data_IF_108640055437
#
_entry.id   IF_108640055437
#
_cell.length_a   1.000
_cell.length_b   1.000
_cell.length_c   1.000
_cell.angle_alpha   90.00
_cell.angle_beta   90.00
_cell.angle_gamma   90.00
#
_symmetry.space_group_name_H-M   'P 1'
#
loop_
_entity.id
_entity.type
_entity.pdbx_description
1 polymer ?
#
# COMPACT_ATOMS: atom_id res chain seq x y z
N UNK A 1 -14.29 12.74 -9.67
CA UNK A 1 -13.03 12.15 -9.57
C UNK A 1 -12.83 10.79 -9.14
N UNK A 2 -11.52 10.84 -10.18
CA UNK A 2 -10.84 9.89 -10.95
C UNK A 2 -10.47 8.77 -9.77
N UNK A 3 -11.03 7.53 -10.07
CA UNK A 3 -10.79 6.39 -8.79
C UNK A 3 -9.52 5.69 -9.38
N UNK A 4 -8.10 5.96 -8.05
CA UNK A 4 -7.50 4.96 -8.44
C UNK A 4 -7.43 3.07 -8.24
N UNK A 5 -7.65 2.72 -9.26
CA UNK A 5 -7.37 1.11 -9.44
C UNK A 5 -5.55 0.75 -9.36
N UNK A 6 -6.23 -0.24 -7.87
CA UNK A 6 -5.08 -0.92 -7.10
C UNK A 6 -4.87 -2.16 -7.62
N UNK A 7 -4.10 -2.86 -8.30
CA UNK A 7 -3.63 -4.16 -8.48
C UNK A 7 -2.27 -4.74 -8.10
N UNK A 8 -2.36 -5.64 -7.13
CA UNK A 8 -1.52 -6.48 -6.54
C UNK A 8 -0.32 -6.90 -7.93
N UNK A 9 0.43 -7.04 -8.08
CA UNK A 9 1.61 -8.06 -8.89
C UNK A 9 2.27 -8.57 -8.68
N UNK A 10 3.23 -7.96 -7.03
CA UNK A 10 3.83 -8.76 -6.67
C UNK A 10 3.64 -8.78 -5.18
N UNK A 11 3.87 -9.61 -4.19
CA UNK A 11 4.30 -9.79 -2.94
C UNK A 11 3.20 -10.35 -2.32
N UNK A 12 3.15 -9.81 -0.66
CA UNK A 12 2.01 -10.23 0.34
C UNK A 12 1.05 -9.97 0.31
N UNK A 13 -0.30 -10.49 0.67
CA UNK A 13 -1.91 -10.23 -0.25
C UNK A 13 -2.27 -9.14 0.98
N UNK A 14 -2.15 -7.86 0.36
CA UNK A 14 -2.65 -6.45 0.65
C UNK A 14 -4.12 -6.94 0.64
N UNK A 15 -4.91 -6.02 2.03
CA UNK A 15 -6.14 -5.87 2.02
C UNK A 15 -6.51 -4.86 1.23
N UNK A 16 -8.16 -4.78 1.61
CA UNK A 16 -8.59 -3.82 0.65
C UNK A 16 -8.54 -1.94 1.75
N UNK A 17 -8.43 -2.86 2.89
CA UNK A 17 -7.82 -1.27 3.66
C UNK A 17 -6.67 -0.85 3.18
N UNK A 18 -5.38 -1.89 2.73
CA UNK A 18 -4.27 -1.22 2.42
C UNK A 18 -4.45 -0.76 1.43
N UNK A 19 -5.08 -1.17 0.14
CA UNK A 19 -5.08 -0.53 -1.26
C UNK A 19 -5.88 0.79 -1.11
N UNK A 20 -6.99 0.94 -0.38
CA UNK A 20 -8.05 2.41 -0.01
C UNK A 20 -6.62 3.75 0.61
N UNK A 21 -6.11 2.84 1.52
CA UNK A 21 -4.62 3.91 1.89
C UNK A 21 -3.60 4.07 1.22
N UNK A 22 -3.17 3.34 0.39
CA UNK A 22 -1.90 3.33 -0.84
C UNK A 22 -2.61 4.26 -1.46
N UNK A 23 -4.09 3.86 -2.42
CA UNK A 23 -4.38 5.10 -2.95
C UNK A 23 -4.47 6.21 -2.40
N UNK A 24 -4.95 6.72 -1.24
CA UNK A 24 -4.66 7.72 -1.31
C UNK A 24 -3.33 8.49 -1.22
N UNK A 25 -2.27 8.02 -0.20
CA UNK A 25 -0.86 8.39 -0.60
C UNK A 25 -0.55 8.43 -2.00
N UNK A 26 -0.73 7.56 -2.83
CA UNK A 26 -0.76 8.09 -4.01
C UNK A 26 -1.58 9.28 -4.78
N UNK A 27 -2.40 9.32 -4.67
CA UNK A 27 -3.13 10.51 -5.19
C UNK A 27 -2.92 11.61 -3.99
N UNK A 28 -2.38 12.11 -3.42
CA UNK A 28 -1.81 13.07 -2.59
C UNK A 28 -0.42 13.71 -2.76
N UNK A 29 0.42 12.39 -3.92
CA UNK A 29 1.38 12.20 -4.33
C UNK A 29 2.64 12.35 -3.11
N UNK A 30 1.86 11.79 -1.87
CA UNK A 30 3.43 11.32 -0.71
C UNK A 30 3.58 10.56 -0.84
N UNK A 31 5.05 10.34 0.21
CA UNK A 31 5.95 8.90 -0.47
C UNK A 31 5.99 8.30 0.54
N UNK A 32 5.53 8.44 1.84
CA UNK A 32 4.59 7.62 3.02
C UNK A 32 3.32 8.14 3.37
N UNK A 33 2.74 6.82 4.10
CA UNK A 33 1.56 7.21 5.15
C UNK A 33 1.93 6.51 6.44
N UNK A 34 1.10 6.70 7.14
CA UNK A 34 1.12 6.14 8.89
C UNK A 34 -0.33 6.06 9.07
N UNK A 35 -0.39 4.85 9.64
CA UNK A 35 -1.96 4.62 10.65
C UNK A 35 -1.35 3.79 11.66
N UNK A 36 -2.42 3.69 13.09
CA UNK A 36 -2.38 3.14 14.23
C UNK A 36 -1.14 2.17 14.30
N UNK A 37 -1.19 0.88 13.04
CA UNK A 37 -0.83 -0.19 13.45
C UNK A 37 0.20 -0.54 12.02
N UNK A 38 -0.11 0.59 11.28
CA UNK A 38 0.53 0.46 9.62
C UNK A 38 1.33 1.47 9.42
N UNK A 39 2.68 1.21 8.18
CA UNK A 39 3.01 2.47 8.31
C UNK A 39 3.25 2.00 6.58
N UNK A 40 3.34 2.89 5.55
CA UNK A 40 3.16 2.25 3.98
C UNK A 40 4.41 3.56 3.57
N UNK A 41 5.01 2.79 2.99
CA UNK A 41 6.53 3.58 2.18
C UNK A 41 6.39 3.43 0.78
N UNK A 42 6.25 4.14 0.07
CA UNK A 42 6.79 4.66 -1.88
C UNK A 42 7.96 4.58 -1.53
N UNK A 43 8.67 3.47 -2.20
CA UNK A 43 10.42 3.35 -2.12
C UNK A 43 10.29 3.81 -3.97
N UNK A 44 10.05 3.05 -4.58
CA UNK A 44 10.16 3.16 -5.91
C UNK A 44 8.74 3.63 -6.75
N UNK A 45 8.49 4.79 -7.96
CA UNK A 45 7.36 4.89 -8.95
C UNK A 45 7.83 4.73 -10.30
N UNK A 46 7.46 3.75 -11.00
CA UNK A 46 7.87 3.58 -12.51
C UNK A 46 6.66 4.14 -13.25
N UNK A 47 6.18 4.32 -14.23
CA UNK A 47 5.08 4.71 -14.52
C UNK A 47 3.72 4.46 -13.94
N UNK A 48 2.58 3.36 -14.41
CA UNK A 48 1.74 2.83 -13.70
C UNK A 48 1.89 1.78 -12.60
N UNK A 49 3.49 1.57 -12.21
CA UNK A 49 3.65 0.57 -11.06
C UNK A 49 4.77 1.26 -10.20
N UNK A 50 4.50 1.11 -8.93
CA UNK A 50 4.99 1.43 -7.88
C UNK A 50 5.34 0.22 -6.72
N UNK A 51 6.42 0.44 -5.72
CA UNK A 51 7.16 -0.40 -5.19
C UNK A 51 6.30 0.31 -3.81
N UNK A 52 6.26 -0.52 -2.88
CA UNK A 52 5.71 -0.24 -1.57
C UNK A 52 6.68 -1.23 -0.68
N UNK A 53 6.44 -0.35 0.84
CA UNK A 53 7.02 -1.19 2.17
C UNK A 53 5.90 -0.96 2.39
N UNK A 54 5.46 -2.27 3.43
CA UNK A 54 4.49 -2.05 3.85
C UNK A 54 4.73 -2.78 5.68
N UNK A 55 5.29 -1.77 6.81
CA UNK A 55 5.42 -2.59 7.85
C UNK A 55 3.90 -2.80 8.97
N UNK A 56 4.11 -3.33 9.86
CA UNK A 56 2.92 -3.87 10.61
C UNK A 56 3.07 -4.17 12.10
N UNK A 57 2.93 -3.50 13.06
CA UNK A 57 3.10 -3.91 14.31
C UNK A 57 1.83 -5.14 14.72
N UNK A 58 2.49 -6.64 15.04
CA UNK A 58 2.02 -7.24 15.35
C UNK A 58 2.67 -8.08 16.46
N UNK A 59 1.58 -8.67 17.44
CA UNK A 59 2.37 -9.55 18.10
C UNK A 59 2.54 -10.64 17.94
N UNK A 60 3.65 -11.29 18.16
CA UNK A 60 4.42 -12.88 17.63
C UNK A 60 3.89 -13.52 18.88
N UNK A 61 3.65 -14.65 18.65
CA UNK A 61 3.04 -16.04 19.83
C UNK A 61 3.96 -16.09 21.07
N UNK A 62 4.99 -15.04 21.05
CA UNK A 62 5.83 -14.91 22.68
C UNK A 62 4.95 -13.61 23.15
N UNK A 63 4.19 -13.32 22.79
CA UNK A 63 3.91 -11.74 23.44
C UNK A 63 4.49 -10.94 23.33
N UNK A 64 5.30 -10.84 22.33
CA UNK A 64 6.35 -9.86 22.04
C UNK A 64 5.88 -8.70 20.75
N UNK A 65 6.30 -7.20 20.61
CA UNK A 65 5.82 -6.43 19.51
C UNK A 65 6.46 -6.82 18.71
N UNK A 66 6.43 -7.32 17.30
CA UNK A 66 7.58 -7.12 16.26
C UNK A 66 7.11 -6.55 15.01
N UNK A 67 8.09 -5.87 14.20
CA UNK A 67 7.63 -4.93 13.36
C UNK A 67 7.47 -5.83 11.79
N UNK A 68 6.91 -6.80 11.21
CA UNK A 68 7.03 -7.71 10.27
C UNK A 68 6.71 -6.45 9.06
N UNK A 69 7.68 -6.63 8.15
CA UNK A 69 8.03 -5.74 6.55
C UNK A 69 7.67 -7.03 5.63
N UNK A 70 6.25 -5.86 4.90
CA UNK A 70 5.69 -6.70 3.30
C UNK A 70 6.62 -5.79 2.13
N UNK A 71 7.37 -6.10 1.19
CA UNK A 71 7.32 -5.59 0.30
C UNK A 71 6.42 -6.14 -0.77
N UNK A 72 5.34 -5.21 -1.19
CA UNK A 72 4.73 -5.43 -2.33
C UNK A 72 4.91 -4.41 -3.90
N UNK A 73 4.83 -5.06 -5.16
CA UNK A 73 4.61 -3.94 -6.21
C UNK A 73 2.91 -4.24 -6.52
N UNK A 74 2.50 -2.88 -6.74
CA UNK A 74 1.58 -2.69 -7.36
C UNK A 74 1.05 -1.72 -8.96
N UNK A 75 0.34 -2.11 -9.37
CA UNK A 75 0.45 -1.66 -10.15
C UNK A 75 -1.23 -0.50 -10.50
N UNK A 76 -1.03 0.64 -10.29
CA UNK A 76 -1.69 2.17 -10.23
C UNK A 76 -2.51 2.21 -12.20
N UNK A 77 -3.68 1.98 -11.80
CA UNK A 77 -4.77 2.14 -13.19
C UNK A 77 -5.61 3.41 -12.71
N UNK A 78 -5.99 4.47 -13.94
CA UNK A 78 -6.91 4.83 -14.27
C UNK A 78 -8.22 4.60 -14.23
N UNK A 79 -8.80 4.99 -12.88
CA UNK A 79 -10.52 4.35 -13.30
C UNK A 79 -11.33 5.39 -13.79
N UNK A 80 -11.26 5.02 -15.00
CA UNK A 80 -12.37 5.36 -16.26
C UNK A 80 -13.51 5.04 -15.88
N UNK A 81 -14.06 5.98 -14.86
CA UNK A 81 -15.93 5.99 -15.06
C UNK A 81 -16.81 5.95 -16.22
N UNK A 82 -17.11 4.58 -16.06
CA UNK A 82 -18.00 4.15 -17.05
C UNK A 82 -19.20 5.54 -16.88
N UNK A 83 -19.86 6.11 -17.55
CA UNK A 83 -20.45 6.96 -17.40
C UNK A 83 -22.04 6.25 -17.73
#
# INVERSE_FOLDING_TARGET
MSKIRISLLEGYHITATDKRHIAEILRRGWSEGVTRHRRYSITEREGDTARIVIERKEWNDFGRLEIRRSKVMIRIGGGQGHA
#
